data_IF_536813873206
#
_entry.id   IF_536813873206
#
_cell.length_a   1.000
_cell.length_b   1.000
_cell.length_c   1.000
_cell.angle_alpha   90.00
_cell.angle_beta   90.00
_cell.angle_gamma   90.00
#
_symmetry.space_group_name_H-M   'P 1'
#
loop_
_entity.id
_entity.type
_entity.pdbx_description
1 polymer ?
#
# COMPACT_ATOMS: atom_id res chain seq x y z
N UNK A 1 1.16 4.71 10.05
CA UNK A 1 -0.56 5.24 9.77
C UNK A 1 -1.13 5.50 11.23
N UNK A 2 -1.07 6.86 11.78
CA UNK A 2 -2.01 7.57 12.91
C UNK A 2 -2.82 7.72 12.49
N UNK A 3 -3.52 7.64 11.42
CA UNK A 3 -5.15 8.39 10.77
C UNK A 3 -5.85 7.29 11.56
N UNK A 4 -7.02 7.88 11.87
CA UNK A 4 -8.15 7.03 12.82
C UNK A 4 -8.92 6.45 11.09
N UNK A 5 -9.44 5.42 11.26
CA UNK A 5 -9.94 4.39 10.19
C UNK A 5 -11.66 5.39 9.78
N UNK A 6 -11.47 5.61 8.83
CA UNK A 6 -12.77 6.96 8.78
C UNK A 6 -13.39 5.99 7.02
N UNK A 7 -14.37 6.67 7.01
CA UNK A 7 -15.00 6.44 5.79
C UNK A 7 -13.86 7.15 4.39
N UNK A 8 -12.93 7.68 4.85
CA UNK A 8 -11.90 7.86 3.70
C UNK A 8 -11.19 7.09 3.73
N UNK A 9 -10.81 6.70 2.22
CA UNK A 9 -9.41 5.93 1.93
C UNK A 9 -8.28 7.08 2.64
N UNK A 10 -6.58 6.29 2.15
CA UNK A 10 -5.79 6.50 2.55
C UNK A 10 -4.81 7.96 1.50
N UNK A 11 -5.69 8.36 0.71
CA UNK A 11 -5.94 9.17 -0.25
C UNK A 11 -6.80 10.21 -0.24
N UNK A 12 -7.74 10.44 0.87
CA UNK A 12 -8.85 11.09 0.98
C UNK A 12 -10.19 10.70 0.11
N UNK A 13 -10.18 9.94 -0.47
CA UNK A 13 -11.30 8.87 -1.27
C UNK A 13 -12.33 8.63 -0.54
N UNK A 14 -13.64 8.87 -0.73
CA UNK A 14 -14.84 7.93 -0.21
C UNK A 14 -14.76 6.94 -0.41
N UNK A 15 -14.75 6.19 0.55
CA UNK A 15 -15.50 4.68 -0.14
C UNK A 15 -16.66 4.38 0.67
N UNK A 16 -17.72 4.13 -0.18
CA UNK A 16 -18.78 3.31 0.33
C UNK A 16 -18.67 1.94 0.89
N UNK A 17 -19.61 2.16 2.06
CA UNK A 17 -20.14 0.89 3.08
C UNK A 17 -19.57 -0.47 2.08
N UNK A 18 -20.13 -0.91 1.26
CA UNK A 18 -19.28 -2.45 0.95
C UNK A 18 -17.86 -2.25 0.05
N UNK A 19 -17.61 -1.30 -0.13
CA UNK A 19 -15.74 -1.32 -0.38
C UNK A 19 -15.33 -1.08 0.82
N UNK A 20 -15.58 -0.72 2.03
CA UNK A 20 -15.11 -0.52 3.43
C UNK A 20 -15.00 -1.70 4.00
N UNK A 21 -16.11 -2.78 4.26
CA UNK A 21 -16.00 -4.21 4.43
C UNK A 21 -15.60 -5.36 3.49
N UNK A 22 -15.50 -5.17 2.41
CA UNK A 22 -14.97 -5.80 1.38
C UNK A 22 -13.65 -5.64 1.48
N UNK A 23 -12.43 -4.59 1.75
CA UNK A 23 -11.48 -4.14 2.40
C UNK A 23 -11.12 -4.81 3.55
N UNK A 24 -11.73 -4.49 4.59
CA UNK A 24 -11.82 -4.97 5.68
C UNK A 24 -11.37 -6.41 5.73
N UNK A 25 -12.45 -7.49 5.34
CA UNK A 25 -12.58 -8.77 4.91
C UNK A 25 -11.17 -9.44 4.17
N UNK A 26 -11.05 -8.41 3.38
CA UNK A 26 -9.92 -9.08 2.27
C UNK A 26 -8.21 -8.59 2.90
N UNK A 27 -8.32 -7.72 4.05
CA UNK A 27 -6.82 -7.86 4.79
C UNK A 27 -6.66 -9.00 5.70
N UNK A 28 -8.00 -9.19 6.41
CA UNK A 28 -8.31 -9.97 7.43
C UNK A 28 -7.87 -9.66 8.87
N UNK A 29 -7.62 -10.82 10.01
CA UNK A 29 -7.15 -9.99 11.15
C UNK A 29 -6.23 -9.39 11.30
N UNK A 30 -4.68 -9.77 10.13
CA UNK A 30 -3.75 -9.02 10.32
C UNK A 30 -3.43 -8.05 9.75
N UNK A 31 -4.58 -7.54 8.92
CA UNK A 31 -4.76 -5.85 7.92
C UNK A 31 -3.53 -6.54 7.23
N UNK A 32 -3.48 -7.42 6.56
CA UNK A 32 -2.78 -7.36 4.91
C UNK A 32 -3.78 -8.36 4.11
N UNK A 33 -3.03 -7.40 3.12
CA UNK A 33 -4.04 -7.60 1.60
C UNK A 33 -2.38 -8.42 0.92
N UNK A 34 -2.51 -9.64 0.20
CA UNK A 34 -1.92 -10.51 -0.47
C UNK A 34 -2.08 -9.84 -1.88
N UNK A 35 -2.02 -8.78 -2.55
CA UNK A 35 -2.06 -7.97 -3.38
C UNK A 35 -0.76 -7.31 -4.21
N UNK A 36 -0.42 -7.19 -5.21
CA UNK A 36 0.50 -6.67 -6.11
C UNK A 36 0.36 -4.81 -5.46
N UNK A 37 1.50 -4.04 -5.42
CA UNK A 37 1.27 -2.76 -5.67
C UNK A 37 2.17 -2.16 -3.98
N UNK A 38 2.26 -3.23 -3.09
CA UNK A 38 3.13 -3.25 -1.65
C UNK A 38 4.33 -3.98 -1.83
N UNK A 39 5.23 -2.64 -1.40
CA UNK A 39 6.90 -2.98 -1.45
C UNK A 39 7.46 -2.36 -0.71
N UNK A 40 8.57 -3.06 0.48
CA UNK A 40 8.97 -2.71 1.40
C UNK A 40 10.12 -1.74 1.10
N UNK A 41 10.82 -0.41 1.93
CA UNK A 41 11.70 0.44 1.24
C UNK A 41 12.87 -0.10 2.52
N UNK A 42 14.23 -0.17 1.56
CA UNK A 42 15.05 -0.15 1.92
C UNK A 42 16.34 1.30 2.09
N UNK A 43 17.40 1.37 2.80
CA UNK A 43 18.36 2.03 2.71
C UNK A 43 19.46 1.68 3.23
N UNK A 44 20.25 1.24 2.63
CA UNK A 44 21.52 0.53 3.30
C UNK A 44 21.33 -1.05 3.72
N UNK A 45 20.23 -1.30 3.00
CA UNK A 45 20.33 -3.07 3.43
C UNK A 45 19.25 -2.82 4.60
N UNK A 46 18.79 -1.78 5.48
CA UNK A 46 18.27 -1.41 6.39
C UNK A 46 16.84 -1.46 5.84
N UNK A 47 15.23 -2.10 6.87
CA UNK A 47 13.99 -1.85 6.54
C UNK A 47 13.63 -0.90 6.79
N UNK A 48 13.18 0.59 6.66
CA UNK A 48 12.83 1.58 6.97
C UNK A 48 11.55 1.91 6.76
N UNK A 49 10.77 1.19 5.84
CA UNK A 49 9.09 1.45 6.17
C UNK A 49 8.67 0.50 4.83
N UNK A 50 7.33 0.70 4.12
CA UNK A 50 7.16 -0.13 3.09
C UNK A 50 6.04 1.49 1.85
N UNK A 51 5.61 1.17 1.32
CA UNK A 51 4.91 1.86 0.35
C UNK A 51 3.78 0.48 0.07
N UNK A 52 2.30 1.52 -0.24
CA UNK A 52 1.37 0.50 -1.20
C UNK A 52 0.91 1.46 -1.88
N UNK A 53 0.38 1.25 -3.46
CA UNK A 53 -0.15 1.90 -4.14
C UNK A 53 -1.29 0.74 -4.58
N UNK A 54 -2.05 1.51 -4.97
CA UNK A 54 -3.82 0.84 -5.34
C UNK A 54 -5.11 1.70 -6.10
N UNK A 55 -5.66 1.42 -7.46
CA UNK A 55 -5.92 2.75 -7.59
C UNK A 55 -6.21 1.80 -9.54
N UNK A 56 -5.44 1.37 -9.63
CA UNK A 56 -4.80 1.04 -11.26
C UNK A 56 -5.46 -0.87 -11.23
N UNK A 57 -4.71 -1.22 -12.45
CA UNK A 57 -4.98 -2.56 -12.41
C UNK A 57 -3.40 -2.89 -11.68
N UNK A 58 -3.20 -4.78 -11.01
CA UNK A 58 -2.33 -4.44 -10.51
C UNK A 58 -0.89 -4.61 -11.13
N UNK A 59 -0.55 -4.79 -12.21
CA UNK A 59 0.57 -4.72 -13.09
C UNK A 59 0.91 -2.56 -12.69
N UNK A 60 0.02 -1.96 -12.98
CA UNK A 60 0.40 -0.88 -13.35
C UNK A 60 0.46 -0.15 -11.31
N UNK A 61 -0.32 -0.83 -10.41
CA UNK A 61 0.19 -0.44 -8.85
C UNK A 61 1.47 -1.27 -8.78
N UNK A 62 1.77 -2.34 -9.19
CA UNK A 62 3.15 -2.36 -8.77
C UNK A 62 4.53 -1.59 -9.61
N UNK A 63 4.24 -0.86 -11.35
CA UNK A 63 4.92 -0.26 -11.76
C UNK A 63 5.22 1.21 -10.75
N UNK A 64 4.21 1.67 -10.30
CA UNK A 64 4.02 2.60 -9.96
C UNK A 64 4.83 2.78 -8.16
N UNK A 65 4.55 1.25 -7.54
CA UNK A 65 5.18 1.34 -6.29
C UNK A 65 6.39 1.20 -6.13
N UNK A 66 7.20 0.44 -7.46
CA UNK A 66 8.62 0.80 -7.50
C UNK A 66 9.28 1.48 -8.09
N UNK A 67 8.66 2.61 -8.91
CA UNK A 67 9.05 3.72 -9.09
C UNK A 67 9.02 4.80 -7.94
N UNK A 68 8.38 4.93 -7.62
CA UNK A 68 8.42 5.76 -6.04
C UNK A 68 9.31 5.33 -5.22
N UNK A 69 9.75 3.89 -4.88
CA UNK A 69 10.88 3.32 -4.19
C UNK A 69 12.55 3.85 -4.99
N UNK A 70 12.21 3.99 -6.11
CA UNK A 70 13.49 4.37 -6.78
C UNK A 70 13.72 5.88 -6.90
N UNK A 71 13.01 6.33 -6.69
CA UNK A 71 12.90 7.94 -6.81
C UNK A 71 13.24 8.54 -5.53
N UNK A 72 13.39 7.88 -4.44
CA UNK A 72 14.16 8.71 -3.15
C UNK A 72 15.58 7.93 -2.81
N UNK A 73 15.82 7.32 -4.06
CA UNK A 73 17.26 6.47 -4.18
C UNK A 73 17.10 5.19 -2.90
N UNK A 74 16.21 4.61 -2.86
CA UNK A 74 15.72 3.45 -1.81
C UNK A 74 15.58 2.11 -3.09
N UNK A 75 15.88 0.86 -2.05
CA UNK A 75 15.96 -0.71 -3.05
C UNK A 75 14.97 -1.11 -2.26
N UNK A 76 13.74 -2.03 -2.84
CA UNK A 76 12.76 -2.69 -2.78
C UNK A 76 13.40 -3.98 -2.59
N UNK A 77 14.87 -4.72 -2.62
CA UNK A 77 15.18 -5.99 -2.48
C UNK A 77 16.36 -6.01 -1.80
N UNK A 78 16.15 -6.45 -0.65
CA UNK A 78 17.22 -6.63 0.86
C UNK A 78 18.78 -7.28 0.09
#
# INVERSE_FOLDING_TARGET
>A
NRRLTTVEGAQGQNLDTLHAIGLSLAAGTNRWTAMEGGFPIFFEGQCVGGIGVSGGDWEQDQVIAKAAVDAIGADYKA
#
